data_IF_296681710199
#
_entry.id   IF_296681710199
#
_cell.length_a   1.000
_cell.length_b   1.000
_cell.length_c   1.000
_cell.angle_alpha   90.00
_cell.angle_beta   90.00
_cell.angle_gamma   90.00
#
_symmetry.space_group_name_H-M   'P 1'
#
loop_
_entity.id
_entity.type
_entity.pdbx_description
1 polymer ?
#
# COMPACT_ATOMS: atom_id res chain seq x y z
N UNK A 1 -9.74 40.60 5.85
CA UNK A 1 -10.27 39.80 6.70
C UNK A 1 -11.68 39.83 6.58
N UNK A 2 -12.47 40.39 6.16
CA UNK A 2 -13.73 40.34 4.97
C UNK A 2 -14.14 39.17 4.48
N UNK A 3 -12.82 39.40 3.06
CA UNK A 3 -13.35 37.90 1.73
C UNK A 3 -13.51 36.84 2.74
N UNK A 4 -12.69 36.49 3.92
CA UNK A 4 -12.34 34.91 4.72
C UNK A 4 -13.92 35.10 5.04
N UNK A 5 -14.37 36.22 6.04
CA UNK A 5 -15.62 36.05 6.69
C UNK A 5 -16.69 35.62 5.35
N UNK A 6 -16.72 36.32 4.51
CA UNK A 6 -17.93 36.13 3.69
C UNK A 6 -17.73 34.94 2.72
N UNK A 7 -16.67 34.05 2.51
CA UNK A 7 -17.00 32.91 1.99
C UNK A 7 -17.10 31.36 3.12
N UNK A 8 -16.50 32.14 4.59
CA UNK A 8 -16.86 31.34 5.47
C UNK A 8 -18.27 31.47 5.72
N UNK A 9 -19.30 32.64 5.45
CA UNK A 9 -20.39 32.58 5.83
C UNK A 9 -21.42 32.01 4.42
N UNK A 10 -20.98 32.23 3.53
CA UNK A 10 -21.84 31.71 1.94
C UNK A 10 -21.38 30.22 2.20
N UNK A 11 -20.31 29.50 3.35
CA UNK A 11 -20.41 28.01 3.18
C UNK A 11 -21.20 27.23 4.10
N UNK A 12 -21.54 28.07 5.53
CA UNK A 12 -22.58 27.90 5.93
C UNK A 12 -23.86 28.39 5.79
N UNK A 13 -24.11 28.70 4.68
CA UNK A 13 -25.73 28.85 3.68
C UNK A 13 -25.77 28.34 3.24
N UNK A 14 -24.79 27.24 2.40
CA UNK A 14 -24.99 25.94 1.73
C UNK A 14 -25.19 24.98 2.54
N UNK A 15 -24.48 25.04 3.45
CA UNK A 15 -24.91 23.88 4.88
C UNK A 15 -26.10 23.47 5.46
N UNK A 16 -26.36 25.20 5.48
CA UNK A 16 -28.05 24.77 6.06
C UNK A 16 -29.08 24.79 5.78
N UNK A 17 -28.94 25.00 3.82
CA UNK A 17 -29.86 24.02 2.63
C UNK A 17 -30.25 22.61 2.90
N UNK A 18 -31.27 22.33 3.14
CA UNK A 18 -31.40 20.53 3.37
C UNK A 18 -31.49 19.84 2.47
N UNK A 19 -31.70 20.83 1.00
CA UNK A 19 -31.70 20.37 -0.27
C UNK A 19 -30.02 20.03 -0.26
N UNK A 20 -29.61 20.81 -0.30
CA UNK A 20 -27.82 20.82 -0.58
C UNK A 20 -27.28 18.88 0.43
N UNK A 21 -27.58 18.91 1.20
CA UNK A 21 -27.60 17.87 1.87
C UNK A 21 -27.71 16.84 1.62
N UNK A 22 -28.80 17.31 1.17
CA UNK A 22 -29.55 15.34 0.34
C UNK A 22 -28.80 15.14 -0.73
N UNK A 23 -28.87 16.19 -1.45
CA UNK A 23 -27.87 15.77 -2.81
C UNK A 23 -26.48 15.43 -2.23
N UNK A 24 -25.78 16.14 -1.41
CA UNK A 24 -24.69 15.72 -1.42
C UNK A 24 -24.55 14.14 -0.80
N UNK A 25 -25.61 13.81 0.19
CA UNK A 25 -25.94 12.40 0.80
C UNK A 25 -25.85 11.54 -0.57
N UNK A 26 -27.12 11.59 -1.38
CA UNK A 26 -26.90 11.03 -2.47
C UNK A 26 -25.58 10.72 -3.30
N UNK A 27 -25.37 11.93 -3.49
CA UNK A 27 -23.74 11.60 -4.61
C UNK A 27 -22.84 10.57 -3.60
N UNK A 28 -22.75 10.94 -2.48
CA UNK A 28 -21.73 10.00 -1.46
C UNK A 28 -22.50 8.57 -1.36
N UNK A 29 -23.64 8.57 -1.18
CA UNK A 29 -24.00 7.38 -1.23
C UNK A 29 -24.11 6.68 -2.42
N UNK A 30 -24.33 6.72 -4.00
CA UNK A 30 -23.92 6.77 -4.84
C UNK A 30 -22.33 6.07 -5.35
N UNK A 31 -21.57 7.03 -5.16
CA UNK A 31 -20.06 7.08 -4.98
C UNK A 31 -19.61 5.53 -3.95
N UNK A 32 -19.98 5.61 -2.67
CA UNK A 32 -19.63 4.16 -1.87
C UNK A 32 -20.22 3.31 -2.74
N UNK A 33 -21.60 3.04 -3.25
CA UNK A 33 -22.12 1.98 -3.70
C UNK A 33 -21.16 1.76 -4.79
N UNK A 34 -20.86 2.53 -5.84
CA UNK A 34 -19.76 2.57 -7.16
C UNK A 34 -18.87 1.65 -6.74
N UNK A 35 -17.89 2.22 -5.45
CA UNK A 35 -16.62 1.67 -5.18
C UNK A 35 -16.80 0.18 -4.42
N UNK A 36 -17.90 0.06 -3.71
CA UNK A 36 -17.96 -1.07 -2.71
C UNK A 36 -18.18 -2.25 -3.81
N UNK A 37 -18.68 -2.02 -4.94
CA UNK A 37 -19.61 -3.19 -6.62
C UNK A 37 -17.93 -3.34 -7.04
N UNK A 38 -17.18 -2.27 -6.99
CA UNK A 38 -16.18 -2.36 -8.23
C UNK A 38 -14.93 -3.13 -7.52
N UNK A 39 -14.87 -2.81 -6.14
CA UNK A 39 -14.23 -3.33 -5.28
C UNK A 39 -14.51 -5.04 -5.07
N UNK A 40 -15.65 -5.34 -5.31
CA UNK A 40 -16.47 -6.64 -4.65
C UNK A 40 -16.44 -7.57 -5.93
N UNK A 41 -16.28 -6.90 -7.44
CA UNK A 41 -15.78 -7.14 -8.54
C UNK A 41 -15.01 -7.93 -8.78
N UNK A 42 -13.52 -7.35 -8.28
CA UNK A 42 -12.73 -7.22 -9.12
C UNK A 42 -11.41 -8.23 -7.63
N UNK A 43 -12.45 -8.75 -6.27
CA UNK A 43 -11.57 -9.11 -5.72
C UNK A 43 -11.34 -10.70 -5.61
N UNK A 44 -12.48 -11.17 -6.11
CA UNK A 44 -12.13 -12.63 -6.42
C UNK A 44 -10.92 -12.84 -7.22
N UNK A 45 -10.61 -12.17 -8.14
CA UNK A 45 -9.58 -12.16 -9.35
C UNK A 45 -8.41 -11.50 -8.90
N UNK A 46 -8.13 -10.86 -7.86
CA UNK A 46 -7.02 -9.97 -7.40
C UNK A 46 -6.51 -11.70 -6.21
N UNK A 47 -7.10 -11.83 -5.52
CA UNK A 47 -7.08 -12.78 -4.37
C UNK A 47 -6.56 -14.32 -5.35
N UNK A 48 -6.92 -14.69 -6.45
CA UNK A 48 -6.63 -15.75 -7.24
C UNK A 48 -5.09 -14.96 -7.96
N UNK A 49 -5.07 -13.82 -8.64
CA UNK A 49 -3.67 -13.61 -8.67
C UNK A 49 -2.52 -13.41 -7.75
N UNK A 50 -2.81 -13.40 -6.49
CA UNK A 50 -2.17 -13.23 -5.15
C UNK A 50 -1.97 -14.71 -4.90
N UNK A 51 -2.57 -15.48 -4.63
CA UNK A 51 -2.25 -16.82 -4.85
C UNK A 51 -1.11 -17.67 -5.94
N UNK A 52 -1.73 -17.12 -6.89
CA UNK A 52 -0.65 -17.81 -7.89
C UNK A 52 0.92 -17.29 -7.38
N UNK A 53 1.22 -15.79 -7.09
CA UNK A 53 1.93 -15.58 -6.81
C UNK A 53 2.45 -16.09 -5.26
N UNK A 54 2.08 -16.24 -4.65
CA UNK A 54 2.46 -17.21 -3.16
C UNK A 54 3.36 -18.67 -4.05
N UNK A 55 1.70 -19.36 -4.13
CA UNK A 55 2.22 -21.08 -4.83
C UNK A 55 3.62 -20.95 -5.71
N UNK A 56 3.31 -19.62 -7.04
CA UNK A 56 4.05 -20.26 -8.12
C UNK A 56 6.13 -19.18 -7.56
N UNK A 57 5.61 -18.34 -7.03
CA UNK A 57 7.64 -17.68 -6.81
C UNK A 57 7.69 -17.53 -5.67
N UNK A 58 6.82 -17.52 -4.86
CA UNK A 58 7.36 -16.72 -3.11
C UNK A 58 7.85 -17.79 -2.16
N UNK A 59 6.48 -19.38 -2.52
CA UNK A 59 6.51 -20.16 -1.81
C UNK A 59 8.20 -21.29 -2.67
N UNK A 60 8.37 -21.23 -3.62
CA UNK A 60 9.91 -22.21 -4.12
C UNK A 60 11.20 -21.03 -3.72
N UNK A 61 11.10 -19.44 -3.56
CA UNK A 61 12.28 -18.43 -3.60
C UNK A 61 12.08 -18.76 -2.25
N UNK A 62 11.28 -18.75 -0.96
CA UNK A 62 11.57 -18.79 0.22
C UNK A 62 12.43 -20.00 0.40
N UNK A 63 11.91 -20.92 0.20
CA UNK A 63 12.30 -22.26 0.47
C UNK A 63 14.32 -22.10 0.04
N UNK A 64 14.11 -21.67 -1.32
CA UNK A 64 15.75 -21.61 -1.49
C UNK A 64 16.23 -20.85 -1.28
N UNK A 65 15.90 -19.74 0.12
CA UNK A 65 17.16 -18.81 0.67
C UNK A 65 16.40 -18.84 2.49
N UNK A 66 15.60 -19.88 2.61
CA UNK A 66 16.02 -20.16 4.18
C UNK A 66 16.81 -21.49 4.22
N UNK A 67 17.35 -22.15 3.47
CA UNK A 67 17.99 -22.96 3.89
C UNK A 67 19.69 -22.58 3.64
N UNK A 68 19.57 -21.65 3.34
CA UNK A 68 21.34 -21.19 2.67
C UNK A 68 21.60 -20.74 4.21
N UNK A 69 23.84 -20.85 4.11
CA UNK A 69 23.84 -20.41 4.96
C UNK A 69 24.45 -19.11 5.03
N UNK A 70 24.71 -18.94 6.37
CA UNK A 70 25.19 -17.02 6.38
C UNK A 70 26.19 -16.38 5.37
N UNK A 71 27.28 -16.99 5.08
CA UNK A 71 28.32 -16.86 4.17
C UNK A 71 28.05 -18.04 3.12
N UNK A 72 28.01 -17.72 1.58
CA UNK A 72 27.97 -18.46 0.76
C UNK A 72 29.35 -18.40 0.28
N UNK A 73 29.65 -19.15 -0.90
CA UNK A 73 30.62 -18.81 -1.65
C UNK A 73 30.27 -19.03 -3.18
N UNK A 74 31.11 -18.51 -4.33
CA UNK A 74 30.83 -18.23 -5.29
C UNK A 74 29.89 -18.91 -5.97
N UNK A 75 30.13 -20.15 -5.93
CA UNK A 75 28.95 -21.07 -6.65
C UNK A 75 27.35 -21.38 -5.83
N UNK A 76 27.79 -20.93 -4.85
CA UNK A 76 26.53 -20.98 -4.32
C UNK A 76 25.60 -20.07 -4.66
N UNK A 77 26.15 -18.69 -4.60
CA UNK A 77 25.57 -17.01 -5.28
C UNK A 77 25.23 -17.63 -6.43
N UNK A 78 26.20 -17.85 -7.41
CA UNK A 78 25.73 -18.30 -8.56
C UNK A 78 24.46 -19.37 -8.62
N UNK A 79 24.09 -20.23 -7.79
CA UNK A 79 23.31 -21.74 -7.92
C UNK A 79 21.89 -20.21 -7.61
N UNK A 80 22.13 -19.93 -6.66
CA UNK A 80 20.59 -19.23 -5.86
C UNK A 80 20.20 -17.80 -7.25
N UNK A 81 21.41 -17.35 -7.66
CA UNK A 81 21.08 -16.40 -9.07
C UNK A 81 20.22 -16.96 -9.91
N UNK A 82 20.43 -18.14 -10.45
CA UNK A 82 20.15 -19.40 -11.38
C UNK A 82 18.62 -19.57 -11.41
N UNK A 83 18.93 -20.16 -9.53
CA UNK A 83 17.49 -20.75 -9.72
C UNK A 83 16.50 -20.06 -9.33
N UNK A 84 16.56 -18.06 -9.01
CA UNK A 84 15.68 -17.10 -8.82
C UNK A 84 15.46 -16.98 -10.42
N UNK A 85 16.50 -16.84 -11.28
CA UNK A 85 16.24 -16.43 -12.58
C UNK A 85 15.56 -17.69 -13.04
N UNK A 86 15.46 -18.97 -12.98
CA UNK A 86 14.51 -20.01 -13.30
C UNK A 86 13.24 -19.78 -12.98
N UNK A 87 12.51 -18.99 -11.78
CA UNK A 87 11.47 -19.30 -11.37
C UNK A 87 11.22 -17.87 -11.63
N UNK A 88 11.82 -16.86 -11.92
CA UNK A 88 11.39 -15.43 -12.75
C UNK A 88 10.59 -15.53 -13.85
N UNK A 89 11.75 -16.15 -14.66
CA UNK A 89 11.52 -16.62 -16.09
C UNK A 89 10.24 -16.63 -16.50
N UNK A 90 10.32 -17.95 -15.30
CA UNK A 90 9.38 -18.70 -15.59
C UNK A 90 7.51 -18.35 -15.48
N UNK A 91 7.29 -17.24 -14.59
CA UNK A 91 6.50 -16.56 -14.04
C UNK A 91 6.61 -15.06 -13.66
N UNK A 92 7.38 -14.69 -15.01
CA UNK A 92 7.62 -13.03 -15.26
C UNK A 92 6.60 -12.31 -14.36
N UNK A 93 5.06 -12.35 -15.10
CA UNK A 93 4.14 -11.37 -14.80
C UNK A 93 3.65 -11.27 -13.41
N UNK A 94 4.08 -12.68 -12.54
CA UNK A 94 3.74 -13.05 -11.48
C UNK A 94 4.38 -12.32 -10.47
N UNK A 95 5.61 -11.94 -10.57
CA UNK A 95 6.95 -11.57 -9.68
C UNK A 95 6.57 -9.98 -9.33
N UNK A 96 7.04 -9.42 -8.47
CA UNK A 96 6.99 -8.32 -8.34
C UNK A 96 8.32 -7.65 -8.85
N UNK A 97 8.20 -6.02 -9.67
CA UNK A 97 9.22 -5.89 -10.52
C UNK A 97 10.41 -5.93 -10.03
N UNK A 98 10.57 -5.36 -8.54
CA UNK A 98 11.83 -5.35 -7.83
C UNK A 98 12.48 -6.45 -7.66
N UNK A 99 11.83 -7.62 -7.66
CA UNK A 99 12.65 -9.06 -7.61
C UNK A 99 13.53 -9.29 -8.89
N UNK A 100 12.92 -8.89 -10.33
CA UNK A 100 13.61 -8.46 -11.09
C UNK A 100 14.55 -7.65 -11.23
N UNK A 101 15.01 -7.07 -10.97
CA UNK A 101 16.06 -6.45 -10.43
C UNK A 101 17.07 -6.07 -9.36
N UNK A 102 16.61 -6.58 -8.53
CA UNK A 102 17.23 -7.29 -7.96
C UNK A 102 17.89 -8.87 -7.82
N UNK A 103 17.33 -9.57 -8.55
CA UNK A 103 18.27 -10.63 -9.58
C UNK A 103 19.43 -9.96 -10.34
N UNK A 104 18.96 -9.50 -11.28
CA UNK A 104 20.15 -8.97 -12.26
C UNK A 104 21.12 -7.83 -11.15
N UNK A 105 20.91 -7.29 -10.37
CA UNK A 105 21.92 -6.58 -9.55
C UNK A 105 22.78 -7.47 -9.23
N UNK A 106 22.53 -8.86 -8.56
CA UNK A 106 22.94 -9.87 -7.89
C UNK A 106 24.31 -10.30 -8.93
N UNK A 107 23.30 -10.77 -10.55
CA UNK A 107 24.35 -11.46 -11.10
C UNK A 107 25.16 -10.72 -11.76
N UNK A 108 25.06 -9.00 -11.63
CA UNK A 108 26.25 -8.25 -11.89
C UNK A 108 27.42 -8.06 -10.81
N UNK A 109 26.94 -8.05 -9.63
CA UNK A 109 27.66 -8.34 -8.44
C UNK A 109 28.51 -9.71 -8.34
N UNK A 110 27.89 -10.96 -8.59
CA UNK A 110 28.68 -12.12 -8.56
C UNK A 110 29.50 -12.04 -9.90
N UNK A 111 29.80 -11.04 -11.12
CA UNK A 111 30.45 -10.71 -12.26
C UNK A 111 31.51 -10.12 -11.97
N UNK A 112 31.28 -9.22 -11.01
CA UNK A 112 32.33 -8.28 -10.72
C UNK A 112 33.02 -8.85 -9.40
N UNK A 113 32.90 -9.83 -9.11
CA UNK A 113 32.92 -10.56 -7.83
C UNK A 113 33.18 -9.37 -6.83
N UNK A 114 32.12 -8.79 -6.37
CA UNK A 114 31.56 -7.84 -4.97
C UNK A 114 31.44 -8.55 -4.37
N UNK A 115 30.43 -7.83 -3.08
CA UNK A 115 29.70 -8.38 -2.06
C UNK A 115 28.44 -9.01 -2.26
N UNK A 116 28.53 -10.50 -2.65
CA UNK A 116 27.49 -10.66 -3.28
C UNK A 116 26.79 -11.65 -1.88
N UNK A 117 27.15 -11.50 -0.65
CA UNK A 117 26.55 -12.20 0.58
C UNK A 117 25.65 -10.98 1.21
N UNK A 118 25.91 -10.10 0.87
CA UNK A 118 24.93 -8.94 1.53
C UNK A 118 23.94 -8.48 0.44
N UNK A 119 24.15 -8.84 -0.32
CA UNK A 119 23.10 -8.62 -1.66
C UNK A 119 21.81 -9.70 -1.75
N UNK A 120 22.42 -10.97 -1.73
CA UNK A 120 21.64 -12.52 -1.41
C UNK A 120 20.64 -12.37 0.03
N UNK A 121 21.50 -11.37 1.22
CA UNK A 121 20.88 -10.97 2.14
C UNK A 121 19.55 -10.29 1.92
N UNK A 122 19.75 -9.17 1.43
CA UNK A 122 19.00 -8.06 0.70
C UNK A 122 17.51 -9.08 0.07
N UNK A 123 18.11 -9.73 -0.80
CA UNK A 123 16.69 -10.38 -1.49
C UNK A 123 15.92 -11.43 -0.82
N UNK A 124 17.24 -12.25 0.39
CA UNK A 124 16.07 -12.90 1.52
C UNK A 124 15.28 -12.14 2.10
N UNK A 125 15.67 -11.10 2.46
CA UNK A 125 15.07 -10.10 3.04
C UNK A 125 13.64 -9.63 3.14
N UNK A 126 14.10 -9.36 1.49
CA UNK A 126 13.02 -8.75 0.79
C UNK A 126 12.14 -10.20 0.44
N UNK A 127 12.06 -11.06 -0.05
CA UNK A 127 11.56 -12.42 -0.25
C UNK A 127 10.77 -12.61 1.09
N UNK A 128 11.03 -12.60 2.30
CA UNK A 128 10.57 -12.57 3.65
C UNK A 128 9.31 -11.93 3.86
N UNK A 129 9.16 -10.68 3.61
CA UNK A 129 8.02 -9.59 3.94
C UNK A 129 7.48 -9.93 2.83
N UNK A 130 7.48 -9.88 1.51
CA UNK A 130 6.89 -10.21 0.50
C UNK A 130 5.89 -11.51 0.73
N UNK A 131 6.17 -12.85 1.12
CA UNK A 131 5.82 -13.81 1.21
C UNK A 131 5.04 -13.66 2.72
N UNK A 132 5.14 -12.78 3.94
CA UNK A 132 4.24 -13.02 4.94
C UNK A 132 3.36 -11.95 4.83
N UNK A 133 3.37 -10.80 3.88
CA UNK A 133 2.65 -9.87 3.00
C UNK A 133 1.29 -10.72 2.02
N UNK A 134 2.17 -11.74 1.18
CA UNK A 134 0.99 -12.49 0.52
C UNK A 134 0.24 -13.66 1.31
N UNK A 135 0.83 -14.11 2.24
CA UNK A 135 0.23 -15.05 2.87
C UNK A 135 -1.24 -14.75 4.16
N UNK A 136 -0.67 -13.04 4.69
CA UNK A 136 -2.11 -12.13 5.29
C UNK A 136 -2.42 -12.10 4.70
N UNK A 137 -2.43 -11.49 2.99
CA UNK A 137 -3.99 -11.12 2.78
C UNK A 137 -4.74 -12.03 1.44
N UNK A 138 -4.36 -13.44 1.66
CA UNK A 138 -4.75 -14.64 1.40
C UNK A 138 -5.14 -15.42 2.89
N UNK A 139 -5.64 -14.72 4.13
CA UNK A 139 -6.02 -15.32 5.13
C UNK A 139 -5.17 -16.76 5.77
N UNK A 140 -4.16 -16.67 5.39
CA UNK A 140 -3.20 -18.08 6.41
C UNK A 140 -2.23 -17.16 7.23
N UNK A 141 -2.20 -18.12 8.19
CA UNK A 141 -1.37 -17.76 9.53
C UNK A 141 0.04 -17.09 9.27
N UNK A 142 0.21 -15.64 9.89
CA UNK A 142 0.96 -14.81 9.14
C UNK A 142 1.84 -14.27 10.36
N UNK A 143 2.73 -13.56 10.22
CA UNK A 143 3.26 -12.52 11.15
C UNK A 143 2.51 -11.67 11.46
N UNK A 144 2.74 -10.75 13.28
CA UNK A 144 2.08 -9.97 13.31
C UNK A 144 2.35 -8.62 12.38
N UNK A 145 1.65 -8.10 11.83
CA UNK A 145 2.06 -6.75 11.29
C UNK A 145 2.73 -5.72 11.77
N UNK A 146 2.45 -5.57 12.75
CA UNK A 146 3.76 -4.72 13.31
C UNK A 146 5.13 -5.46 13.02
N UNK A 147 5.58 -6.18 13.29
CA UNK A 147 6.82 -7.51 12.80
C UNK A 147 6.95 -7.17 11.62
N UNK A 148 6.01 -7.26 10.55
CA UNK A 148 6.40 -6.66 9.08
C UNK A 148 6.79 -5.56 8.77
N UNK A 149 5.87 -4.80 9.49
CA UNK A 149 5.75 -3.01 9.29
C UNK A 149 7.38 -2.70 9.57
N UNK A 150 7.77 -3.36 10.88
CA UNK A 150 9.09 -2.75 11.36
C UNK A 150 10.23 -3.07 10.39
N UNK A 151 10.12 -4.53 9.95
CA UNK A 151 11.38 -4.95 8.84
C UNK A 151 11.08 -4.46 7.66
N UNK A 152 10.21 -3.62 7.26
CA UNK A 152 9.82 -2.96 5.71
C UNK A 152 10.83 -2.08 5.68
N UNK A 153 11.23 -1.54 4.28
CA UNK A 153 12.64 -0.62 4.26
C UNK A 153 11.26 0.66 4.09
N UNK A 154 11.88 1.78 4.68
CA UNK A 154 11.03 3.65 4.69
C UNK A 154 10.33 3.68 3.48
N UNK A 155 10.70 3.19 2.42
CA UNK A 155 9.48 3.35 1.46
C UNK A 155 8.31 2.50 1.27
N UNK A 156 8.70 1.32 1.62
CA UNK A 156 7.20 0.50 1.81
C UNK A 156 7.01 0.65 2.75
N UNK A 157 7.24 1.61 4.25
CA UNK A 157 6.77 1.66 5.29
C UNK A 157 5.79 3.45 4.95
N UNK A 158 6.56 4.41 4.11
CA UNK A 158 5.81 5.00 3.39
C UNK A 158 4.48 4.82 2.75
N UNK A 159 4.76 4.06 1.74
CA UNK A 159 3.72 3.66 0.65
C UNK A 159 2.25 2.60 1.62
N UNK A 160 2.42 1.97 2.88
CA UNK A 160 1.63 1.16 3.85
C UNK A 160 0.97 2.48 4.31
N UNK A 161 1.66 4.12 4.55
CA UNK A 161 0.94 4.82 5.32
C UNK A 161 0.34 5.24 4.65
N UNK A 162 0.25 5.64 3.33
CA UNK A 162 -0.17 6.46 2.53
C UNK A 162 -1.90 6.20 2.18
N UNK A 163 -1.38 4.66 1.87
CA UNK A 163 -2.39 3.94 1.57
C UNK A 163 -3.64 3.93 2.69
N UNK A 164 -3.12 3.57 4.42
CA UNK A 164 -4.40 3.53 4.97
C UNK A 164 -4.85 5.47 4.96
N UNK A 165 -3.99 6.04 5.05
CA UNK A 165 -4.38 7.67 5.22
C UNK A 165 -5.49 8.02 4.13
N UNK A 166 -5.18 7.48 2.66
CA UNK A 166 -5.98 7.62 1.63
C UNK A 166 -7.29 6.70 1.94
N UNK A 167 -7.36 5.47 2.81
CA UNK A 167 -8.76 4.95 2.94
C UNK A 167 -9.78 5.79 4.01
N UNK A 168 -8.81 5.91 4.84
CA UNK A 168 -9.44 7.08 5.97
C UNK A 168 -9.85 8.51 5.22
N UNK A 169 -8.94 9.04 4.86
CA UNK A 169 -9.49 10.30 3.81
C UNK A 169 -10.87 10.12 2.78
N UNK A 170 -10.83 8.89 2.42
CA UNK A 170 -12.18 8.67 1.85
C UNK A 170 -13.18 8.10 2.43
N UNK A 171 -13.16 7.53 3.45
CA UNK A 171 -14.43 7.25 4.61
C UNK A 171 -14.49 8.43 5.46
N UNK A 172 -13.68 9.56 5.67
CA UNK A 172 -14.09 10.65 6.85
C UNK A 172 -15.30 11.57 6.07
N UNK A 173 -15.48 11.93 5.41
CA UNK A 173 -16.81 12.57 5.09
C UNK A 173 -17.52 11.66 5.14
N UNK A 174 -18.09 10.71 4.98
CA UNK A 174 -18.97 10.04 5.36
C UNK A 174 -19.68 9.98 6.89
N UNK A 175 -18.35 9.86 8.08
CA UNK A 175 -18.56 9.96 9.06
C UNK A 175 -19.03 11.41 9.58
N UNK A 176 -18.63 12.63 8.81
CA UNK A 176 -19.01 13.62 9.40
C UNK A 176 -20.52 13.69 8.64
N UNK A 177 -21.04 13.32 7.41
CA UNK A 177 -22.40 13.44 7.10
C UNK A 177 -23.59 12.99 7.77
N UNK A 178 -22.85 11.45 9.03
CA UNK A 178 -23.26 10.84 9.77
C UNK A 178 -23.56 11.63 10.95
N UNK A 179 -22.39 12.23 11.63
CA UNK A 179 -22.37 13.37 12.57
C UNK A 179 -23.42 14.08 12.46
N UNK A 180 -23.70 15.27 11.23
CA UNK A 180 -24.37 15.87 10.88
C UNK A 180 -25.70 15.43 11.00
N UNK A 181 -26.39 14.26 10.49
CA UNK A 181 -27.30 13.99 10.56
C UNK A 181 -28.19 13.23 11.81
N UNK A 182 -26.90 12.83 12.67
CA UNK A 182 -27.14 12.69 14.08
C UNK A 182 -27.42 13.58 14.81
N UNK A 183 -27.16 14.63 14.60
CA UNK A 183 -27.26 16.38 15.01
C UNK A 183 -26.33 16.55 16.38
N UNK A 184 -25.40 15.94 16.01
CA UNK A 184 -24.00 16.22 16.67
C UNK A 184 -23.76 17.46 17.28
N UNK A 185 -23.69 18.87 18.13
CA UNK A 185 -23.50 19.97 18.38
C UNK A 185 -22.41 20.02 17.40
N UNK A 186 -22.59 21.47 17.08
CA UNK A 186 -21.58 22.00 16.03
C UNK A 186 -20.51 22.10 15.77
N UNK A 187 -20.34 22.40 17.60
CA UNK A 187 -18.57 22.39 17.71
C UNK A 187 -17.67 21.29 17.49
N UNK A 188 -18.53 20.45 17.94
CA UNK A 188 -17.97 18.93 17.38
C UNK A 188 -17.79 18.82 15.78
N UNK A 189 -18.62 18.98 15.06
CA UNK A 189 -19.06 19.04 13.59
C UNK A 189 -17.57 20.09 13.19
N UNK A 190 -17.44 21.08 13.44
CA UNK A 190 -16.24 22.34 13.26
C UNK A 190 -14.72 21.76 13.61
N UNK A 191 -14.68 21.04 14.66
CA UNK A 191 -13.31 20.46 15.12
C UNK A 191 -13.35 19.39 14.05
N UNK A 192 -13.75 18.51 13.98
CA UNK A 192 -14.07 17.05 13.12
C UNK A 192 -13.77 17.93 11.32
N UNK A 193 -13.91 19.08 11.26
CA UNK A 193 -14.10 19.65 9.66
C UNK A 193 -12.20 20.12 9.85
N UNK A 194 -11.84 20.85 10.78
CA UNK A 194 -10.98 21.44 10.98
C UNK A 194 -9.36 20.02 11.23
N UNK A 195 -9.86 18.83 11.63
CA UNK A 195 -8.90 17.85 11.99
C UNK A 195 -9.38 16.93 10.18
N UNK A 196 -9.38 17.44 9.63
CA UNK A 196 -10.18 16.63 8.07
C UNK A 196 -8.92 17.64 7.17
N UNK A 197 -9.55 18.46 7.39
CA UNK A 197 -8.65 19.92 6.35
C UNK A 197 -7.06 19.33 6.94
N UNK A 198 -6.91 19.58 7.98
CA UNK A 198 -5.18 19.22 8.81
C UNK A 198 -4.63 18.23 8.04
N UNK A 199 -5.11 17.15 7.97
CA UNK A 199 -5.45 15.81 7.44
C UNK A 199 -4.76 15.91 6.28
N UNK A 200 -5.65 16.31 5.19
CA UNK A 200 -5.79 16.61 3.83
C UNK A 200 -4.21 17.06 3.40
N UNK A 201 -3.92 18.09 3.87
CA UNK A 201 -2.99 19.32 3.58
C UNK A 201 -1.62 18.44 3.43
N UNK A 202 -0.95 17.00 4.51
CA UNK A 202 0.11 16.52 4.39
C UNK A 202 0.12 15.02 3.21
N UNK A 203 -1.26 14.77 2.70
CA UNK A 203 -1.59 13.76 2.22
C UNK A 203 -1.41 14.43 0.79
N UNK A 204 -1.85 15.64 0.44
CA UNK A 204 -1.83 16.07 -1.13
C UNK A 204 -0.46 16.25 -1.22
N UNK A 205 0.42 16.92 -0.62
CA UNK A 205 2.20 17.09 -0.24
C UNK A 205 2.60 16.30 -0.66
N UNK A 206 2.73 14.68 0.25
CA UNK A 206 2.93 13.59 -0.18
C UNK A 206 2.55 12.71 -1.25
N UNK A 207 1.10 12.89 -1.90
CA UNK A 207 1.28 12.56 -2.98
C UNK A 207 1.82 13.42 -4.47
N UNK A 208 2.22 14.34 -4.20
CA UNK A 208 2.44 15.51 -4.96
C UNK A 208 4.38 15.18 -5.04
N UNK A 209 4.88 14.56 -3.98
CA UNK A 209 6.32 15.08 -4.14
C UNK A 209 6.41 13.30 -4.26
N UNK A 210 5.75 12.36 -4.19
CA UNK A 210 5.85 11.04 -4.86
C UNK A 210 5.23 10.87 -6.42
N UNK A 211 4.54 11.90 -7.15
CA UNK A 211 4.50 11.71 -8.68
C UNK A 211 5.81 12.36 -9.19
N UNK A 212 6.25 13.53 -8.19
CA UNK A 212 7.83 14.21 -8.55
C UNK A 212 8.63 13.20 -8.53
N UNK A 213 8.34 12.20 -7.81
CA UNK A 213 10.13 11.03 -7.75
C UNK A 213 10.03 10.32 -9.03
N UNK A 214 8.79 10.64 -9.65
CA UNK A 214 8.41 8.78 -10.51
C UNK A 214 8.83 9.79 -11.95
N UNK A 215 8.99 10.88 -12.08
CA UNK A 215 10.16 11.73 -13.45
C UNK A 215 10.91 11.87 -12.66
#
# INVERSE_FOLDING_TARGET
MDTLKKLYDIGISFFNNSNFLQILAIITAMGSSYWTAKYNASRPHRLQVKQLQLEHVYIPLHRVFVDLPETLNKKQALYVHKKMNSILSKYYELAFPQLHSLNQELGAVILANGNYNEKVRTISHQISIDYELLKKDLGYPSENILSIFIRMTRKQQCLAIISHVNVFMCTSPMWICIAMIVRVPNHIIDTLISILILAILPVVLINYKILKMKD
#
